data_IF_065578239660
#
_entry.id   IF_065578239660
#
_cell.length_a   1.000
_cell.length_b   1.000
_cell.length_c   1.000
_cell.angle_alpha   90.00
_cell.angle_beta   90.00
_cell.angle_gamma   90.00
#
_symmetry.space_group_name_H-M   'P 1'
#
loop_
_entity.id
_entity.type
_entity.pdbx_description
1 polymer ?
#
# COMPACT_ATOMS: atom_id res chain seq x y z
N UNK A 1 -1.89 0.24 -17.57
CA UNK A 1 -2.69 -0.10 -16.14
C UNK A 1 -3.78 -0.54 -17.36
N UNK A 2 -4.73 -1.05 -16.27
CA UNK A 2 -6.02 -1.46 -17.29
C UNK A 2 -7.03 -0.51 -17.56
N UNK A 3 -6.92 0.74 -16.72
CA UNK A 3 -7.35 1.72 -17.31
C UNK A 3 -7.13 2.56 -18.43
N UNK A 4 -5.95 2.98 -18.56
CA UNK A 4 -5.25 2.92 -20.16
C UNK A 4 -5.82 2.02 -21.35
N UNK A 5 -6.09 1.03 -21.03
CA UNK A 5 -7.21 0.17 -22.44
C UNK A 5 -8.58 0.28 -22.37
N UNK A 6 -9.48 0.71 -20.97
CA UNK A 6 -10.23 0.59 -21.24
C UNK A 6 -10.79 2.12 -21.73
N UNK A 7 -10.52 2.93 -20.74
CA UNK A 7 -10.40 4.59 -21.56
C UNK A 7 -10.03 5.11 -22.12
N UNK A 8 -8.60 5.22 -22.43
CA UNK A 8 -7.46 6.57 -22.83
C UNK A 8 -7.14 7.07 -22.38
N UNK A 9 -7.34 7.21 -20.54
CA UNK A 9 -7.43 8.45 -19.55
C UNK A 9 -6.03 8.89 -19.63
N UNK A 10 -5.04 9.08 -20.12
CA UNK A 10 -3.39 9.67 -19.76
C UNK A 10 -3.72 10.59 -18.43
N UNK A 11 -4.89 10.67 -17.50
CA UNK A 11 -4.87 11.82 -16.64
C UNK A 11 -4.49 10.74 -16.17
N UNK A 12 -5.00 9.55 -15.52
CA UNK A 12 -4.83 8.69 -14.23
C UNK A 12 -3.70 8.19 -14.39
N UNK A 13 -2.57 8.39 -15.46
CA UNK A 13 -1.36 8.32 -15.00
C UNK A 13 -0.12 9.04 -14.47
N UNK A 14 -0.72 10.17 -14.89
CA UNK A 14 -0.28 11.49 -13.77
C UNK A 14 -0.75 11.19 -12.24
N UNK A 15 -2.02 11.21 -12.05
CA UNK A 15 -2.43 11.55 -10.70
C UNK A 15 -1.85 10.08 -10.13
N UNK A 16 -1.28 8.89 -10.68
CA UNK A 16 -1.31 7.67 -9.70
C UNK A 16 0.20 7.96 -8.73
N UNK A 17 0.80 8.96 -9.15
CA UNK A 17 1.95 9.37 -8.71
C UNK A 17 2.18 10.48 -6.95
N UNK A 18 0.80 10.84 -7.32
CA UNK A 18 0.30 12.45 -6.17
C UNK A 18 -0.51 11.72 -4.96
N UNK A 19 -1.37 10.18 -5.64
CA UNK A 19 -1.82 9.27 -4.78
C UNK A 19 -1.00 8.80 -3.88
N UNK A 20 0.28 7.93 -4.72
CA UNK A 20 0.93 6.74 -4.07
C UNK A 20 1.55 8.01 -2.65
N UNK A 21 2.23 8.91 -2.88
CA UNK A 21 2.93 9.70 -1.82
C UNK A 21 1.49 10.22 -0.87
N UNK A 22 0.28 10.61 -1.24
CA UNK A 22 -0.30 10.92 -0.14
C UNK A 22 -0.64 9.37 0.46
N UNK A 23 -0.71 8.39 0.14
CA UNK A 23 -0.67 7.09 1.09
C UNK A 23 0.31 6.73 1.64
N UNK A 24 1.35 6.79 1.02
CA UNK A 24 2.47 7.16 2.21
C UNK A 24 2.67 8.43 3.21
N UNK A 25 2.18 9.47 3.39
CA UNK A 25 2.31 10.63 4.06
C UNK A 25 1.31 10.00 4.86
N UNK A 26 -0.26 10.21 4.51
CA UNK A 26 -0.88 9.55 5.60
C UNK A 26 -1.15 8.05 6.20
N UNK A 27 0.17 7.15 5.63
CA UNK A 27 0.16 6.00 6.66
C UNK A 27 1.52 6.03 7.59
N UNK A 28 2.65 7.48 7.37
CA UNK A 28 3.26 7.86 8.26
C UNK A 28 2.59 8.56 8.87
N UNK A 29 1.48 9.75 9.11
CA UNK A 29 0.95 10.62 9.90
C UNK A 29 -0.02 9.55 10.85
N UNK A 30 -0.41 8.28 10.37
CA UNK A 30 -1.27 7.32 11.20
C UNK A 30 -0.27 6.60 12.24
N UNK A 31 0.98 6.29 11.74
CA UNK A 31 2.09 5.78 12.65
C UNK A 31 2.83 6.48 13.61
N UNK A 32 2.30 7.90 13.36
CA UNK A 32 3.03 9.31 14.20
C UNK A 32 1.86 9.05 15.35
N UNK A 33 0.73 9.54 14.97
CA UNK A 33 -0.44 9.60 16.05
C UNK A 33 -0.25 8.48 16.45
N UNK A 34 -0.28 6.98 16.18
CA UNK A 34 0.24 6.09 17.11
C UNK A 34 1.31 6.28 18.32
N UNK A 35 2.47 6.92 17.80
CA UNK A 35 4.18 6.60 18.27
C UNK A 35 3.34 8.08 19.51
N UNK A 36 2.51 8.74 19.17
CA UNK A 36 2.59 10.16 20.27
C UNK A 36 1.69 9.84 21.33
N UNK A 37 0.37 9.15 20.72
CA UNK A 37 -0.78 9.00 21.57
C UNK A 37 -0.71 7.68 22.61
N UNK A 38 -0.24 6.93 21.59
CA UNK A 38 -0.72 4.91 22.18
C UNK A 38 0.49 4.51 22.97
N UNK A 39 2.05 5.47 22.34
CA UNK A 39 3.23 4.89 22.67
C UNK A 39 4.02 6.35 24.10
N UNK A 40 3.68 7.32 23.73
CA UNK A 40 3.92 8.09 24.39
C UNK A 40 5.62 8.69 23.95
N UNK A 41 5.77 8.13 22.68
CA UNK A 41 7.21 8.11 22.06
C UNK A 41 7.87 7.46 23.06
N UNK A 42 7.87 6.32 24.06
CA UNK A 42 8.48 5.55 24.19
C UNK A 42 8.71 4.07 23.65
N UNK A 43 9.61 4.18 23.08
CA UNK A 43 10.00 2.70 22.20
C UNK A 43 10.35 1.69 22.92
N UNK A 44 10.75 1.85 24.61
CA UNK A 44 11.11 1.13 24.95
C UNK A 44 10.11 0.20 25.42
N UNK A 45 8.73 0.24 25.44
CA UNK A 45 7.78 -0.54 25.50
C UNK A 45 6.73 -0.91 24.03
N UNK A 46 7.50 -0.66 22.98
CA UNK A 46 7.30 -1.01 21.64
C UNK A 46 6.91 -2.48 21.84
N UNK A 47 7.82 -3.29 22.27
CA UNK A 47 8.04 -5.23 22.65
C UNK A 47 6.93 -5.33 22.83
N UNK A 48 6.50 -4.82 24.47
CA UNK A 48 5.13 -5.09 25.21
C UNK A 48 4.30 -5.11 24.60
N UNK A 49 4.15 -3.93 23.88
CA UNK A 49 2.46 -3.65 22.76
C UNK A 49 2.54 -4.44 21.53
N UNK A 50 3.90 -5.04 21.16
CA UNK A 50 3.67 -5.79 19.60
C UNK A 50 3.00 -7.44 20.84
N UNK A 51 3.73 -7.67 21.29
CA UNK A 51 3.10 -8.93 22.01
C UNK A 51 1.54 -8.82 22.16
N UNK A 52 0.86 -7.90 22.85
CA UNK A 52 -0.13 -7.19 22.79
C UNK A 52 -1.24 -7.33 21.84
N UNK A 53 -0.65 -6.90 20.84
CA UNK A 53 -0.96 -6.04 19.50
C UNK A 53 -0.10 -6.61 18.54
N UNK A 54 -0.36 -7.96 17.73
CA UNK A 54 0.35 -8.52 16.67
C UNK A 54 0.45 -7.94 15.28
N UNK A 55 -0.83 -7.03 15.06
CA UNK A 55 -1.29 -6.41 13.98
C UNK A 55 -0.24 -5.51 13.21
N UNK A 56 -0.13 -4.67 14.71
CA UNK A 56 1.49 -3.39 14.67
C UNK A 56 2.16 -4.30 13.47
N UNK A 57 2.84 -4.80 13.76
CA UNK A 57 3.69 -5.17 12.92
C UNK A 57 3.81 -5.69 11.59
N UNK A 58 2.47 -6.02 11.13
CA UNK A 58 2.01 -5.89 9.76
C UNK A 58 1.87 -4.69 8.90
N UNK A 59 1.23 -3.61 10.00
CA UNK A 59 1.20 -2.26 9.63
C UNK A 59 2.79 -1.70 9.52
N UNK A 60 3.45 -1.82 10.48
CA UNK A 60 4.93 -1.50 10.14
C UNK A 60 5.70 -1.68 9.11
N UNK A 61 6.05 -3.78 8.31
CA UNK A 61 5.94 -3.80 7.63
C UNK A 61 5.37 -3.31 6.18
N UNK A 62 4.10 -2.78 6.00
CA UNK A 62 3.33 -2.28 5.10
C UNK A 62 4.31 -0.48 5.38
N UNK A 63 4.06 0.30 5.88
CA UNK A 63 4.61 1.54 6.85
C UNK A 63 6.62 1.37 5.70
N UNK A 64 7.34 0.63 6.00
CA UNK A 64 8.81 0.19 5.89
C UNK A 64 8.87 -0.14 4.18
N UNK A 65 7.82 -0.71 3.54
CA UNK A 65 7.79 -1.22 2.36
C UNK A 65 7.40 0.20 1.73
N UNK A 66 6.61 0.97 1.99
CA UNK A 66 5.96 2.24 1.35
C UNK A 66 7.45 3.37 1.22
N UNK A 67 8.21 3.31 2.20
CA UNK A 67 9.47 4.42 2.35
C UNK A 67 10.04 4.14 0.87
N UNK A 68 10.79 3.03 -0.06
CA UNK A 68 11.31 3.07 -0.78
C UNK A 68 10.72 3.30 -2.07
N UNK A 69 9.12 3.09 -2.02
CA UNK A 69 8.84 3.74 -3.12
C UNK A 69 8.35 5.25 -3.27
N UNK A 70 8.14 5.92 -1.90
CA UNK A 70 8.42 7.35 -2.05
C UNK A 70 9.57 7.85 -2.38
N UNK A 71 10.90 7.28 -1.97
CA UNK A 71 11.75 7.71 -2.24
C UNK A 71 12.17 7.83 -3.42
N UNK A 72 11.83 6.66 -4.15
CA UNK A 72 12.00 6.40 -5.68
C UNK A 72 11.03 6.96 -6.40
N UNK A 73 10.27 7.94 -6.12
CA UNK A 73 9.28 8.54 -7.06
C UNK A 73 9.57 9.82 -7.74
N UNK A 74 10.99 9.89 -7.09
CA UNK A 74 11.79 11.58 -7.93
C UNK A 74 12.07 10.80 -9.63
N UNK A 75 11.59 11.91 -10.75
CA UNK A 75 11.83 12.00 -11.88
C UNK A 75 13.18 11.33 -11.97
N UNK A 76 14.22 11.99 -11.31
CA UNK A 76 15.72 11.63 -11.07
C UNK A 76 16.14 9.66 -11.37
N UNK A 77 15.23 9.52 -10.08
CA UNK A 77 15.16 8.10 -9.78
C UNK A 77 14.04 7.14 -10.88
N UNK A 78 13.01 7.95 -11.14
CA UNK A 78 12.61 7.26 -12.51
C UNK A 78 13.71 6.85 -13.61
N UNK A 79 14.51 7.70 -13.89
CA UNK A 79 15.70 7.87 -14.95
C UNK A 79 17.07 6.96 -14.70
N UNK A 80 16.91 6.78 -13.46
CA UNK A 80 18.25 6.39 -12.66
C UNK A 80 17.97 4.60 -12.56
N UNK A 81 16.83 4.24 -11.87
CA UNK A 81 16.48 3.06 -11.98
C UNK A 81 15.94 1.84 -13.29
N UNK A 82 15.28 2.73 -14.47
CA UNK A 82 15.11 2.39 -15.25
C UNK A 82 14.34 1.23 -15.01
N UNK A 83 14.46 -0.13 -15.94
CA UNK A 83 13.37 -1.42 -15.50
C UNK A 83 13.28 -1.80 -14.14
N UNK A 84 14.19 -1.42 -13.10
CA UNK A 84 14.24 -1.76 -11.78
C UNK A 84 13.30 -1.04 -11.30
N UNK A 85 13.17 -0.01 -11.93
CA UNK A 85 11.71 1.49 -10.87
C UNK A 85 10.43 0.35 -11.20
N UNK A 86 10.15 -0.15 -12.35
CA UNK A 86 8.82 -0.94 -12.30
C UNK A 86 8.46 -1.67 -11.75
N UNK A 87 9.82 -2.97 -11.16
CA UNK A 87 9.74 -4.35 -10.38
C UNK A 87 9.53 -3.65 -8.88
N UNK A 88 10.27 -2.37 -8.15
CA UNK A 88 10.29 -1.90 -7.43
C UNK A 88 8.42 -1.32 -6.92
N UNK A 89 8.47 -0.69 -7.99
CA UNK A 89 7.00 -0.02 -7.57
C UNK A 89 5.86 -1.21 -7.61
N UNK A 90 5.94 -2.61 -7.80
CA UNK A 90 5.09 -3.37 -7.96
C UNK A 90 5.04 -4.38 -6.28
N UNK A 91 5.41 -3.57 -5.42
CA UNK A 91 5.19 -3.72 -4.00
C UNK A 91 4.47 -3.40 -3.43
N UNK A 92 3.38 -2.53 -4.50
CA UNK A 92 2.71 -1.59 -3.88
C UNK A 92 1.26 -2.75 -4.15
N UNK A 93 1.64 -3.80 -4.66
CA UNK A 93 0.53 -5.05 -4.68
C UNK A 93 0.20 -5.97 -2.87
N UNK A 94 1.73 -6.33 -2.62
CA UNK A 94 1.68 -6.63 -1.11
C UNK A 94 1.38 -6.10 -0.10
N UNK A 95 1.26 -4.70 -0.59
CA UNK A 95 1.53 -3.63 0.45
C UNK A 95 0.13 -2.80 0.92
N UNK A 96 -0.87 -3.52 -0.78
CA UNK A 96 -2.11 -3.31 -0.59
C UNK A 96 -2.81 -4.21 0.08
N UNK A 97 -2.10 -5.31 -0.01
CA UNK A 97 -2.39 -6.41 0.47
C UNK A 97 -2.47 -6.39 2.18
N UNK A 98 -1.31 -6.15 2.75
CA UNK A 98 -0.76 -5.78 4.01
C UNK A 98 -1.35 -4.87 4.86
N UNK A 99 -1.98 -3.74 3.95
CA UNK A 99 -2.75 -2.89 4.43
C UNK A 99 -4.23 -3.42 4.77
N UNK A 100 -4.54 -3.95 3.85
CA UNK A 100 -6.21 -4.71 4.24
C UNK A 100 -5.97 -5.58 5.21
N UNK A 101 -4.96 -6.50 5.32
CA UNK A 101 -4.79 -7.28 6.60
C UNK A 101 -4.30 -6.98 7.81
N UNK A 102 -3.96 -5.57 8.00
CA UNK A 102 -3.59 -4.71 9.26
C UNK A 102 -4.67 -4.34 9.87
N UNK A 103 -5.71 -3.58 8.54
CA UNK A 103 -7.22 -3.21 9.40
C UNK A 103 -8.04 -4.48 9.59
N UNK A 104 -8.22 -5.19 8.82
CA UNK A 104 -8.98 -6.58 9.36
C UNK A 104 -8.74 -7.33 10.38
N UNK A 105 -7.69 -7.29 10.84
CA UNK A 105 -6.94 -7.49 12.02
C UNK A 105 -7.36 -6.60 13.44
N UNK A 106 -7.13 -5.50 13.06
CA UNK A 106 -7.31 -4.48 13.94
C UNK A 106 -8.86 -4.55 14.23
N UNK A 107 -9.66 -4.83 13.98
CA UNK A 107 -11.01 -5.15 14.40
C UNK A 107 -11.71 -5.68 14.74
N UNK A 108 -12.03 -5.50 15.71
CA UNK A 108 -12.82 -6.80 16.46
C UNK A 108 -14.31 -7.47 16.19
N UNK A 109 -15.21 -6.20 16.14
CA UNK A 109 -16.58 -6.03 16.67
C UNK A 109 -17.19 -6.01 14.40
N UNK A 110 -16.93 -5.62 13.73
CA UNK A 110 -17.56 -4.91 12.52
C UNK A 110 -16.63 -5.31 10.99
N UNK A 111 -16.25 -6.72 10.91
CA UNK A 111 -15.40 -6.72 10.09
C UNK A 111 -16.33 -6.34 8.31
N UNK A 112 -17.06 -6.24 8.14
CA UNK A 112 -18.14 -5.18 6.82
C UNK A 112 -17.36 -4.32 6.07
N UNK A 113 -16.49 -3.68 7.07
CA UNK A 113 -15.72 -2.33 6.16
C UNK A 113 -14.50 -3.12 5.47
N UNK A 114 -13.64 -3.95 6.37
CA UNK A 114 -12.60 -4.55 6.39
C UNK A 114 -12.78 -5.74 5.10
N UNK A 115 -14.00 -6.63 5.24
CA UNK A 115 -14.56 -7.04 4.14
C UNK A 115 -14.47 -6.56 2.56
N UNK A 116 -15.22 -5.23 2.50
CA UNK A 116 -15.45 -4.23 1.63
C UNK A 116 -14.21 -4.11 0.60
N UNK A 117 -13.60 -3.71 1.61
CA UNK A 117 -11.95 -3.50 0.88
C UNK A 117 -11.81 -4.09 0.48
N UNK A 118 -11.34 -5.92 1.07
CA UNK A 118 -10.95 -6.60 0.33
C UNK A 118 -11.43 -7.43 -0.67
N UNK A 119 -12.75 -7.38 -0.88
CA UNK A 119 -13.77 -7.84 -2.36
C UNK A 119 -13.31 -6.63 -3.16
N UNK A 120 -13.50 -5.46 -2.84
CA UNK A 120 -12.63 -4.20 -4.17
C UNK A 120 -11.03 -4.35 -4.35
N UNK A 121 -10.43 -4.96 -3.11
CA UNK A 121 -8.95 -5.38 -3.81
C UNK A 121 -9.04 -6.15 -4.84
N UNK A 122 -9.47 -7.16 -4.26
CA UNK A 122 -9.77 -8.60 -5.12
C UNK A 122 -10.17 -8.61 -6.36
N UNK A 123 -11.47 -7.94 -6.68
CA UNK A 123 -11.76 -7.17 -8.04
C UNK A 123 -10.91 -6.35 -8.62
N UNK A 124 -10.11 -5.57 -8.17
CA UNK A 124 -9.10 -4.85 -9.02
C UNK A 124 -8.05 -5.94 -9.19
N UNK A 125 -7.62 -6.32 -8.33
CA UNK A 125 -6.17 -7.53 -8.44
C UNK A 125 -6.32 -8.50 -9.53
N UNK A 126 -7.89 -9.16 -10.04
CA UNK A 126 -8.44 -9.95 -10.47
C UNK A 126 -8.83 -9.85 -11.94
N UNK A 127 -9.21 -8.56 -12.19
CA UNK A 127 -9.21 -7.57 -13.54
C UNK A 127 -7.62 -7.23 -13.93
N UNK A 128 -7.08 -7.01 -13.01
CA UNK A 128 -5.69 -6.60 -13.64
C UNK A 128 -5.17 -7.81 -14.14
N UNK A 129 -5.07 -9.15 -13.68
CA UNK A 129 -5.09 -10.36 -14.14
C UNK A 129 -5.31 -10.93 -15.36
N UNK A 130 -6.55 -10.71 -15.41
CA UNK A 130 -7.55 -11.00 -16.36
C UNK A 130 -7.12 -10.35 -18.00
N UNK A 131 -6.57 -9.34 -17.61
CA UNK A 131 -6.09 -8.03 -18.76
C UNK A 131 -5.05 -8.38 -19.60
N UNK A 132 -4.26 -8.67 -18.39
CA UNK A 132 -2.53 -9.10 -18.44
C UNK A 132 -2.45 -10.49 -19.26
N UNK A 133 -3.69 -11.00 -19.15
CA UNK A 133 -3.70 -12.71 -19.64
C UNK A 133 -4.19 -12.61 -21.22
N UNK A 134 -5.25 -11.90 -21.19
CA UNK A 134 -6.02 -11.18 -22.16
C UNK A 134 -4.93 -11.03 -23.58
N UNK A 135 -4.18 -9.32 -23.19
CA UNK A 135 -3.17 -8.71 -24.27
C UNK A 135 -1.87 -9.96 -23.92
N UNK A 136 -1.68 -10.82 -23.73
CA UNK A 136 -0.87 -12.21 -23.83
C UNK A 136 -1.15 -13.16 -24.19
N UNK A 137 -2.08 -13.49 -25.21
CA UNK A 137 -2.38 -14.27 -25.74
C UNK A 137 -2.19 -13.74 -26.94
N UNK A 138 -1.86 -15.08 -27.74
CA UNK A 138 -1.18 -14.58 -29.14
C UNK A 138 -1.95 -14.07 -30.69
#
# INVERSE_FOLDING_TARGET
TPVRVASGWVVVQSIRRTLGLFVFAYALLHFLIYAVLELDLDFSDLGREIVRRPFIIVGMIALLALIPLAITSTNRMMRKLGRRWQTLHQLIYPIAILGVWHYYWQVKADVREPLIYAGLLAVLMGYRIWLRRRLSSP
#
